data_IF_356329064319
#
_entry.id   IF_356329064319
#
_cell.length_a   1.000
_cell.length_b   1.000
_cell.length_c   1.000
_cell.angle_alpha   90.00
_cell.angle_beta   90.00
_cell.angle_gamma   90.00
#
_symmetry.space_group_name_H-M   'P 1'
#
loop_
_entity.id
_entity.type
_entity.pdbx_description
1 polymer ?
#
# COMPACT_ATOMS: atom_id res chain seq x y z
N UNK A 1 -13.84 4.17 16.30
CA UNK A 1 -13.34 3.26 15.82
C UNK A 1 -13.71 2.62 14.75
N UNK A 2 -12.58 1.66 13.66
CA UNK A 2 -12.91 0.77 12.85
C UNK A 2 -13.60 -0.47 12.88
N UNK A 3 -14.44 -0.67 14.14
CA UNK A 3 -14.68 -1.65 14.42
C UNK A 3 -14.77 -2.53 16.27
N UNK A 4 -15.39 -2.98 16.51
CA UNK A 4 -15.55 -3.47 18.41
C UNK A 4 -15.53 -5.46 18.03
N UNK A 5 -14.92 -5.10 19.29
CA UNK A 5 -14.60 -7.01 19.61
C UNK A 5 -15.66 -7.21 20.09
N UNK A 6 -16.00 -8.81 19.83
CA UNK A 6 -17.76 -9.25 20.60
C UNK A 6 -16.75 -10.62 21.72
N UNK A 7 -17.45 -10.69 22.62
CA UNK A 7 -17.11 -11.11 24.11
C UNK A 7 -16.68 -12.64 23.65
N UNK A 8 -17.31 -13.01 22.29
CA UNK A 8 -16.64 -14.25 22.09
C UNK A 8 -15.30 -14.63 21.24
N UNK A 9 -14.73 -13.01 21.48
CA UNK A 9 -13.27 -12.87 20.88
C UNK A 9 -13.25 -12.66 19.15
N UNK A 10 -14.13 -12.36 18.91
CA UNK A 10 -14.22 -12.18 17.02
C UNK A 10 -14.09 -10.49 16.85
N UNK A 11 -13.64 -10.06 16.06
CA UNK A 11 -13.55 -8.28 15.85
C UNK A 11 -14.16 -8.75 14.97
N UNK A 12 -15.57 -7.49 15.01
CA UNK A 12 -16.41 -7.25 13.61
C UNK A 12 -15.77 -5.74 13.27
N UNK A 13 -15.39 -5.73 11.73
CA UNK A 13 -14.82 -4.66 11.25
C UNK A 13 -15.88 -3.71 10.80
N UNK A 14 -16.03 -2.46 10.53
CA UNK A 14 -17.15 -1.31 10.51
C UNK A 14 -16.74 -1.16 8.53
N UNK A 15 -15.48 -1.15 8.52
CA UNK A 15 -15.63 -0.64 7.03
C UNK A 15 -13.64 -1.97 6.66
N UNK A 16 -13.87 -2.34 5.22
CA UNK A 16 -12.81 -3.57 4.89
C UNK A 16 -12.11 -2.41 4.28
N UNK A 17 -10.77 -2.18 4.85
CA UNK A 17 -9.57 -1.34 3.61
C UNK A 17 -9.34 -2.63 2.70
N UNK A 18 -9.04 -2.05 1.49
CA UNK A 18 -8.08 -2.94 0.00
C UNK A 18 -7.20 -2.62 0.82
N UNK A 19 -6.36 -3.45 0.55
CA UNK A 19 -4.73 -3.29 0.32
C UNK A 19 -4.69 -2.86 -1.01
N UNK A 20 -4.73 -1.55 -1.05
CA UNK A 20 -4.00 -1.23 -2.39
C UNK A 20 -2.28 -1.79 -2.33
N UNK A 21 -2.13 -2.60 -3.24
CA UNK A 21 -0.52 -2.41 -3.21
C UNK A 21 0.17 -1.82 -2.95
N UNK A 22 1.37 -2.01 -2.24
CA UNK A 22 1.74 -1.19 -1.58
C UNK A 22 2.99 -1.09 -2.13
N UNK A 23 3.31 -1.73 -3.51
CA UNK A 23 4.47 -1.68 -4.50
C UNK A 23 3.46 -0.80 -5.89
N UNK A 24 2.91 -0.42 -5.73
CA UNK A 24 1.69 0.39 -6.53
C UNK A 24 2.58 1.67 -7.05
N UNK A 25 3.48 2.24 -8.24
CA UNK A 25 4.21 2.72 -8.09
C UNK A 25 3.53 3.62 -9.31
N UNK A 26 3.08 4.48 -9.29
CA UNK A 26 2.01 5.49 -10.36
C UNK A 26 2.71 5.59 -11.14
N UNK A 27 3.13 5.47 -12.51
CA UNK A 27 3.58 5.63 -13.93
C UNK A 27 4.32 7.40 -14.16
N UNK A 28 3.46 8.36 -13.72
CA UNK A 28 3.33 9.55 -13.71
C UNK A 28 4.69 9.90 -12.54
N UNK A 29 5.01 8.98 -11.39
CA UNK A 29 5.82 8.96 -10.11
C UNK A 29 7.36 8.22 -11.21
N UNK A 30 6.89 6.87 -11.65
CA UNK A 30 8.32 6.38 -12.07
C UNK A 30 9.06 7.19 -12.92
N UNK A 31 8.37 7.67 -14.29
CA UNK A 31 8.56 8.67 -15.52
C UNK A 31 9.16 10.57 -14.33
N UNK A 32 8.56 11.00 -13.22
CA UNK A 32 9.41 11.71 -12.80
C UNK A 32 10.99 11.24 -12.11
N UNK A 33 10.72 10.07 -11.30
CA UNK A 33 12.28 9.86 -11.27
C UNK A 33 12.66 9.43 -11.76
N UNK A 34 12.85 8.64 -13.30
CA UNK A 34 13.28 8.57 -13.96
C UNK A 34 13.87 9.91 -14.90
N UNK A 35 13.38 10.96 -15.08
CA UNK A 35 13.80 12.21 -15.46
C UNK A 35 14.34 13.09 -14.68
N UNK A 36 14.26 12.64 -13.47
CA UNK A 36 15.60 13.04 -12.47
C UNK A 36 16.36 12.60 -11.92
N UNK A 37 17.32 11.54 -12.93
CA UNK A 37 18.14 10.53 -12.68
C UNK A 37 18.48 10.22 -11.59
N UNK A 38 17.08 9.88 -10.63
CA UNK A 38 17.29 9.21 -9.31
C UNK A 38 17.19 7.51 -9.40
N UNK A 39 16.18 7.43 -10.60
CA UNK A 39 15.48 5.86 -10.83
C UNK A 39 16.91 4.75 -10.85
N UNK A 40 16.95 4.18 -9.47
CA UNK A 40 17.64 2.67 -9.72
C UNK A 40 16.56 2.09 -9.54
N UNK A 41 16.30 1.26 -10.84
CA UNK A 41 15.73 0.26 -10.80
C UNK A 41 16.64 -1.22 -10.03
N UNK A 42 15.58 -1.92 -8.95
CA UNK A 42 16.08 -2.42 -8.05
C UNK A 42 16.87 -3.40 -8.94
N UNK A 43 17.95 -3.47 -9.22
CA UNK A 43 18.78 -4.55 -9.46
C UNK A 43 18.61 -5.99 -8.34
N UNK A 44 17.65 -6.39 -8.09
CA UNK A 44 17.97 -8.02 -7.34
C UNK A 44 19.37 -8.67 -8.36
N UNK A 45 20.44 -8.26 -7.80
CA UNK A 45 21.31 -9.61 -7.68
C UNK A 45 20.82 -10.66 -6.42
#
# INVERSE_FOLDING_TARGET
TEGTFRPDGVFVADSVLAKHDETYMPKEVAESLKSKGVWQESKSD
#
